data_IF_197079832299
#
_entry.id   IF_197079832299
#
_cell.length_a   1.000
_cell.length_b   1.000
_cell.length_c   1.000
_cell.angle_alpha   90.00
_cell.angle_beta   90.00
_cell.angle_gamma   90.00
#
_symmetry.space_group_name_H-M   'P 1'
#
loop_
_entity.id
_entity.type
_entity.pdbx_description
1 polymer ?
#
# COMPACT_ATOMS: atom_id res chain seq x y z
N UNK A 1 -46.75 -9.77 9.24
CA UNK A 1 -45.03 -9.79 9.52
C UNK A 1 -44.25 -8.75 8.13
N UNK A 2 -44.35 -10.14 7.18
CA UNK A 2 -43.89 -9.22 5.86
C UNK A 2 -43.91 -8.09 5.34
N UNK A 3 -45.14 -7.59 5.20
CA UNK A 3 -45.52 -5.97 5.18
C UNK A 3 -44.83 -4.46 6.05
N UNK A 4 -44.99 -5.12 6.88
CA UNK A 4 -44.63 -4.05 8.41
C UNK A 4 -42.97 -3.72 8.06
N UNK A 5 -42.36 -5.00 7.81
CA UNK A 5 -41.30 -5.00 7.48
C UNK A 5 -40.76 -4.07 6.39
N UNK A 6 -41.37 -4.43 5.49
CA UNK A 6 -41.04 -3.48 3.86
C UNK A 6 -41.67 -2.26 4.36
N UNK A 7 -42.40 -1.72 5.26
CA UNK A 7 -42.79 -0.30 5.19
C UNK A 7 -42.23 0.46 6.08
N UNK A 8 -41.65 -0.25 7.21
CA UNK A 8 -40.28 0.45 8.20
C UNK A 8 -39.15 0.38 7.15
N UNK A 9 -38.70 -0.16 6.33
CA UNK A 9 -37.44 -0.37 5.61
C UNK A 9 -37.63 0.54 4.37
N UNK A 10 -38.71 1.15 3.93
CA UNK A 10 -39.11 1.94 2.97
C UNK A 10 -39.63 3.55 4.27
N UNK A 11 -39.76 3.46 5.03
CA UNK A 11 -39.91 4.79 5.98
C UNK A 11 -38.21 5.07 6.00
N UNK A 12 -37.94 3.93 6.52
CA UNK A 12 -36.06 4.17 6.78
C UNK A 12 -35.64 5.10 5.64
N UNK A 13 -36.00 4.44 4.51
CA UNK A 13 -35.17 5.14 3.13
C UNK A 13 -35.58 6.10 2.81
N UNK A 14 -37.20 6.68 3.11
CA UNK A 14 -37.48 8.19 3.04
C UNK A 14 -36.99 9.13 4.00
N UNK A 15 -37.03 8.32 5.24
CA UNK A 15 -36.36 9.71 6.46
C UNK A 15 -34.08 10.02 5.81
N UNK A 16 -34.33 8.53 5.55
CA UNK A 16 -32.61 9.43 5.17
C UNK A 16 -32.99 10.28 4.11
N UNK A 17 -33.52 9.93 2.95
CA UNK A 17 -33.97 11.30 2.06
C UNK A 17 -34.43 12.51 2.38
N UNK A 18 -34.97 12.49 3.56
CA UNK A 18 -35.18 13.98 4.33
C UNK A 18 -34.62 14.61 4.68
N UNK A 19 -33.49 13.84 5.49
CA UNK A 19 -32.55 14.61 6.05
C UNK A 19 -31.55 15.28 5.22
N UNK A 20 -31.34 14.66 4.18
CA UNK A 20 -30.14 14.58 2.75
C UNK A 20 -30.66 16.27 2.30
N UNK A 21 -32.00 16.86 2.67
CA UNK A 21 -32.41 17.73 2.47
C UNK A 21 -31.99 18.89 2.79
N UNK A 22 -31.97 18.98 4.32
CA UNK A 22 -31.67 20.26 5.11
C UNK A 22 -30.30 21.40 4.92
N UNK A 23 -29.29 20.54 4.77
CA UNK A 23 -27.61 21.40 4.64
C UNK A 23 -28.11 22.16 3.62
N UNK A 24 -27.99 23.16 4.09
CA UNK A 24 -27.93 24.56 2.49
C UNK A 24 -27.07 25.07 2.45
N UNK A 25 -25.51 24.39 2.79
CA UNK A 25 -24.14 24.61 2.25
C UNK A 25 -23.64 23.14 1.79
N UNK A 26 -23.02 22.80 0.72
CA UNK A 26 -22.16 21.35 1.11
C UNK A 26 -20.97 21.31 0.54
N UNK A 27 -20.24 21.21 1.85
CA UNK A 27 -18.74 21.37 2.22
C UNK A 27 -18.07 20.44 1.73
N UNK A 28 -17.28 20.44 0.94
CA UNK A 28 -15.99 19.50 0.45
C UNK A 28 -14.43 19.91 0.79
N UNK A 29 -14.11 18.57 0.83
CA UNK A 29 -12.91 18.60 1.31
C UNK A 29 -12.19 17.35 1.06
N UNK A 30 -10.82 17.90 0.13
CA UNK A 30 -9.75 16.62 -0.48
C UNK A 30 -9.03 16.62 0.38
N UNK A 31 -7.99 15.46 0.96
CA UNK A 31 -6.54 15.81 1.18
C UNK A 31 -5.62 14.18 1.17
N UNK A 32 -4.62 14.79 0.98
CA UNK A 32 -3.28 13.84 0.74
C UNK A 32 -2.45 14.24 1.59
N UNK A 33 -1.98 12.78 2.30
CA UNK A 33 -1.19 13.05 3.74
C UNK A 33 -0.40 11.51 3.56
N UNK A 34 1.08 11.66 4.72
CA UNK A 34 1.93 10.52 4.58
C UNK A 34 1.81 10.70 6.04
N UNK A 35 1.98 9.24 6.83
CA UNK A 35 1.86 9.36 8.08
C UNK A 35 2.79 8.77 8.52
N UNK A 36 3.54 8.46 9.69
CA UNK A 36 4.57 7.77 10.62
C UNK A 36 3.98 7.66 12.05
N UNK A 37 4.74 6.70 12.83
CA UNK A 37 4.02 6.31 14.20
C UNK A 37 4.42 5.01 14.28
N UNK A 38 4.06 4.64 15.85
CA UNK A 38 3.45 3.37 16.26
C UNK A 38 2.45 2.53 16.34
N UNK A 39 2.56 1.46 16.23
CA UNK A 39 1.25 0.40 16.22
C UNK A 39 1.36 -0.67 17.47
N UNK A 40 0.82 -1.33 18.10
CA UNK A 40 0.75 -2.41 18.63
C UNK A 40 0.66 -3.39 17.84
N UNK A 41 1.58 -4.93 18.44
CA UNK A 41 1.07 -6.15 17.71
C UNK A 41 1.51 -6.88 18.40
N UNK A 42 1.17 -7.68 18.75
CA UNK A 42 1.11 -9.30 20.42
C UNK A 42 1.60 -10.46 19.41
N UNK A 43 2.41 -10.99 19.67
CA UNK A 43 2.76 -12.36 18.83
C UNK A 43 2.86 -13.50 20.33
N UNK A 44 2.49 -13.33 21.42
CA UNK A 44 1.88 -14.41 22.51
C UNK A 44 2.39 -15.67 22.44
N UNK A 45 2.06 -16.27 21.34
CA UNK A 45 2.41 -17.60 21.07
C UNK A 45 3.35 -17.80 20.32
N UNK A 46 4.08 -16.98 19.42
CA UNK A 46 5.73 -17.25 19.47
C UNK A 46 6.68 -16.79 20.74
N UNK A 47 6.24 -15.67 21.45
CA UNK A 47 7.12 -15.41 22.46
C UNK A 47 6.90 -16.57 23.65
N UNK A 48 5.56 -17.01 23.72
CA UNK A 48 5.90 -18.20 24.64
C UNK A 48 6.62 -19.26 24.37
N UNK A 49 6.91 -19.48 22.99
CA UNK A 49 7.84 -20.50 22.58
C UNK A 49 9.07 -20.41 22.43
N UNK A 50 9.77 -18.81 22.57
CA UNK A 50 11.00 -18.33 22.89
C UNK A 50 11.55 -18.41 23.86
N UNK A 51 10.35 -18.01 24.94
CA UNK A 51 10.41 -18.18 26.55
C UNK A 51 10.71 -19.51 27.33
N UNK A 52 9.92 -20.77 26.30
CA UNK A 52 10.11 -21.88 27.08
C UNK A 52 11.69 -22.67 26.56
N UNK A 53 12.28 -21.61 25.54
CA UNK A 53 13.60 -21.74 25.53
C UNK A 53 14.40 -21.15 25.60
N UNK A 54 14.17 -20.71 27.08
CA UNK A 54 15.13 -19.32 27.68
C UNK A 54 15.12 -17.78 26.83
N UNK A 55 14.23 -18.11 25.69
CA UNK A 55 15.15 -16.80 24.70
C UNK A 55 13.98 -15.71 25.10
N UNK A 56 14.91 -13.97 24.64
CA UNK A 56 13.78 -12.57 25.05
C UNK A 56 12.49 -12.90 23.93
N UNK A 57 11.80 -12.77 24.55
CA UNK A 57 10.62 -12.25 23.84
C UNK A 57 10.89 -11.28 22.63
N UNK A 58 9.63 -11.42 21.53
CA UNK A 58 10.29 -10.37 20.34
C UNK A 58 9.20 -8.91 20.90
N UNK A 59 10.02 -8.01 20.90
CA UNK A 59 8.86 -6.05 20.90
C UNK A 59 7.51 -6.67 20.19
N UNK A 60 6.54 -6.23 20.94
CA UNK A 60 4.90 -6.15 20.86
C UNK A 60 4.70 -4.36 19.84
N UNK A 61 5.00 -4.02 18.87
CA UNK A 61 5.48 -3.09 18.51
C UNK A 61 6.04 -2.86 16.94
N UNK A 62 5.30 -2.02 16.10
CA UNK A 62 5.45 -1.87 14.79
C UNK A 62 6.06 -0.76 14.77
N UNK A 63 6.71 -0.18 13.99
CA UNK A 63 6.89 1.03 13.29
C UNK A 63 6.38 1.22 12.32
N UNK A 64 5.46 2.23 12.56
CA UNK A 64 4.27 2.34 10.91
C UNK A 64 4.50 3.26 10.28
N UNK A 65 4.30 3.45 8.85
CA UNK A 65 4.47 4.57 7.82
C UNK A 65 3.59 3.88 6.82
N UNK A 66 2.95 5.18 6.22
CA UNK A 66 1.86 4.83 4.99
C UNK A 66 1.48 6.29 4.47
N UNK A 67 0.89 6.64 3.90
CA UNK A 67 0.17 7.23 2.57
C UNK A 67 -1.73 6.85 2.78
N UNK A 68 -2.00 8.64 2.75
CA UNK A 68 -3.69 8.06 2.59
C UNK A 68 -4.20 9.04 2.04
N UNK A 69 -5.38 8.99 1.38
CA UNK A 69 -6.33 10.02 1.22
C UNK A 69 -7.34 10.11 1.77
N UNK A 70 -8.19 11.06 1.96
CA UNK A 70 -9.42 11.22 2.31
C UNK A 70 -10.06 12.36 1.41
N UNK A 71 -11.53 11.99 1.24
CA UNK A 71 -12.40 13.27 0.67
C UNK A 71 -13.56 12.95 1.71
N UNK A 72 -14.22 14.30 2.46
CA UNK A 72 -15.44 14.84 3.06
C UNK A 72 -16.19 15.16 2.31
N UNK A 73 -17.42 15.33 2.40
CA UNK A 73 -18.20 15.95 1.96
C UNK A 73 -19.35 16.12 3.40
N UNK A 74 -19.47 16.92 3.69
CA UNK A 74 -20.29 17.56 4.92
C UNK A 74 -19.35 16.80 5.95
N UNK A 75 -20.44 15.92 6.82
CA UNK A 75 -19.71 15.42 8.38
C UNK A 75 -19.38 14.16 7.68
N UNK A 76 -19.73 13.19 6.18
CA UNK A 76 -19.29 12.59 5.91
C UNK A 76 -17.62 12.15 5.02
N UNK A 77 -16.78 10.95 5.88
CA UNK A 77 -15.73 10.95 4.75
C UNK A 77 -15.55 9.58 4.66
N UNK A 78 -15.06 9.45 3.25
CA UNK A 78 -14.66 8.43 2.60
C UNK A 78 -12.96 8.52 2.82
N UNK A 79 -12.16 7.14 2.79
CA UNK A 79 -10.84 7.45 2.51
C UNK A 79 -10.57 6.19 2.35
N UNK A 80 -8.75 6.37 1.57
CA UNK A 80 -8.13 5.35 1.17
C UNK A 80 -6.61 5.17 2.08
N UNK A 81 -5.86 4.13 3.03
CA UNK A 81 -4.82 4.10 3.49
C UNK A 81 -4.04 2.92 2.87
N UNK A 82 -3.18 3.27 2.38
CA UNK A 82 -1.94 2.22 2.35
C UNK A 82 -0.50 2.41 3.02
N UNK A 83 -0.74 1.20 3.95
CA UNK A 83 -0.02 1.52 5.29
C UNK A 83 1.07 0.48 4.85
N UNK A 84 2.71 0.59 5.76
CA UNK A 84 3.61 -0.54 6.36
C UNK A 84 4.48 -0.86 7.55
N UNK A 85 3.81 -1.70 8.53
CA UNK A 85 4.15 -2.20 9.40
C UNK A 85 5.63 -2.74 9.88
N UNK A 86 6.35 -2.50 10.78
CA UNK A 86 7.93 -3.07 10.54
C UNK A 86 8.25 -3.04 12.10
N UNK A 87 8.20 -4.48 12.53
CA UNK A 87 8.65 -4.82 13.74
C UNK A 87 10.39 -4.58 13.63
N UNK A 88 10.48 -4.31 14.83
CA UNK A 88 11.86 -4.11 15.84
C UNK A 88 12.53 -5.49 15.01
N UNK A 89 13.54 -5.90 14.77
CA UNK A 89 14.36 -6.75 14.62
C UNK A 89 14.92 -7.32 16.16
N UNK A 90 14.67 -9.09 16.47
CA UNK A 90 15.19 -9.77 17.38
C UNK A 90 16.35 -10.63 16.96
N UNK A 91 17.45 -10.28 17.87
CA UNK A 91 18.91 -10.99 17.65
C UNK A 91 18.67 -12.06 18.45
N UNK A 92 18.80 -12.96 17.60
CA UNK A 92 18.77 -14.71 17.66
C UNK A 92 20.05 -15.61 17.26
N UNK A 93 21.53 -15.57 18.18
CA UNK A 93 22.47 -16.10 17.74
C UNK A 93 22.76 -15.66 16.73
N UNK A 94 23.29 -16.29 15.68
CA UNK A 94 23.60 -15.15 14.08
C UNK A 94 22.55 -15.09 13.94
N UNK A 95 21.37 -15.03 13.53
CA UNK A 95 19.66 -14.66 12.94
C UNK A 95 19.62 -13.50 13.81
N UNK A 96 18.76 -12.96 12.45
CA UNK A 96 17.47 -12.04 12.65
C UNK A 96 15.64 -12.06 12.46
N UNK A 97 15.23 -12.62 13.60
CA UNK A 97 13.80 -12.42 13.39
C UNK A 97 13.20 -11.25 13.32
N UNK A 98 12.69 -10.83 12.20
CA UNK A 98 11.69 -9.58 11.62
C UNK A 98 10.19 -10.12 11.25
N UNK A 99 9.52 -9.27 11.72
CA UNK A 99 7.63 -9.50 11.06
C UNK A 99 7.51 -8.67 10.36
N UNK A 100 6.87 -8.18 9.47
CA UNK A 100 6.48 -6.46 8.80
C UNK A 100 4.60 -7.28 8.03
N UNK A 101 4.08 -5.95 8.12
CA UNK A 101 2.69 -6.59 7.60
C UNK A 101 2.47 -5.00 6.46
N UNK A 102 1.76 -5.06 5.51
CA UNK A 102 1.23 -4.01 4.60
C UNK A 102 -0.08 -4.24 5.02
N UNK A 103 -0.90 -3.36 4.87
CA UNK A 103 -2.17 -2.99 4.77
C UNK A 103 -3.00 -1.91 3.83
N UNK A 104 -4.16 -2.16 3.58
CA UNK A 104 -4.52 -1.26 2.06
C UNK A 104 -6.53 -0.94 2.86
N UNK A 105 -6.40 -0.10 3.57
CA UNK A 105 -7.69 0.02 4.43
C UNK A 105 -8.19 1.28 3.55
N UNK A 106 -10.05 1.15 3.21
CA UNK A 106 -11.11 1.99 3.07
C UNK A 106 -11.51 2.49 4.51
N UNK A 107 -11.56 4.07 5.05
CA UNK A 107 -11.66 4.93 5.89
C UNK A 107 -13.34 4.79 5.77
N UNK A 108 -14.00 5.13 6.54
CA UNK A 108 -15.62 5.84 6.39
C UNK A 108 -15.34 6.26 7.66
N UNK A 109 -15.60 7.28 8.10
CA UNK A 109 -15.76 8.47 9.24
C UNK A 109 -16.90 9.09 9.22
N UNK A 110 -16.75 9.90 10.42
CA UNK A 110 -17.41 11.17 10.78
C UNK A 110 -17.34 12.41 11.14
N UNK A 111 -16.95 13.51 10.83
CA UNK A 111 -16.47 14.64 11.67
C UNK A 111 -17.46 15.03 12.48
N UNK A 112 -16.86 14.97 14.00
CA UNK A 112 -17.29 15.22 15.20
C UNK A 112 -17.61 16.96 15.39
N UNK A 113 -16.74 17.69 15.17
CA UNK A 113 -16.43 18.93 15.28
C UNK A 113 -15.20 19.78 14.10
N UNK A 114 -16.25 20.75 13.03
CA UNK A 114 -14.70 21.54 12.42
C UNK A 114 -15.15 23.08 13.13
N UNK A 115 -13.54 23.38 13.92
CA UNK A 115 -13.90 25.14 14.47
C UNK A 115 -13.11 25.32 13.28
N UNK A 116 -12.91 25.77 11.94
CA UNK A 116 -12.25 26.79 11.34
C UNK A 116 -11.28 25.83 10.52
N UNK A 117 -10.07 25.90 11.48
CA UNK A 117 -8.72 25.05 10.71
C UNK A 117 -8.76 23.65 11.20
N UNK A 118 -9.32 23.56 12.31
CA UNK A 118 -9.02 22.45 13.11
C UNK A 118 -10.29 21.42 13.11
N UNK A 119 -9.53 20.07 12.57
CA UNK A 119 -10.75 19.09 12.69
C UNK A 119 -10.39 17.99 13.40
N UNK A 120 -12.07 17.38 13.98
CA UNK A 120 -11.76 16.24 14.90
C UNK A 120 -12.29 15.15 14.02
N UNK A 121 -12.10 13.78 13.74
CA UNK A 121 -12.89 12.95 12.82
C UNK A 121 -12.96 11.79 13.61
N UNK A 122 -14.21 11.15 13.69
CA UNK A 122 -14.14 9.61 14.00
C UNK A 122 -14.13 9.05 12.75
N UNK A 123 -13.38 7.52 12.77
CA UNK A 123 -13.81 6.92 11.72
C UNK A 123 -13.25 5.53 12.25
N UNK A 124 -14.06 4.56 11.06
CA UNK A 124 -13.93 3.06 10.88
C UNK A 124 -13.19 2.71 9.61
N UNK A 125 -11.70 2.14 9.53
CA UNK A 125 -11.55 1.64 8.42
C UNK A 125 -11.51 0.09 8.08
N UNK A 126 -11.76 -0.54 6.65
CA UNK A 126 -11.72 -1.63 6.65
C UNK A 126 -11.12 -1.39 5.20
N UNK A 127 -10.59 -2.99 5.35
CA UNK A 127 -9.62 -3.61 4.50
C UNK A 127 -8.79 -4.74 4.60
N UNK A 128 -7.62 -5.18 3.99
CA UNK A 128 -6.64 -6.50 3.77
C UNK A 128 -5.46 -5.94 3.99
N UNK A 129 -4.75 -7.08 4.70
CA UNK A 129 -3.21 -7.11 4.57
C UNK A 129 -2.29 -8.25 4.11
N UNK A 130 -1.23 -8.22 4.56
CA UNK A 130 -0.19 -8.85 4.21
C UNK A 130 0.64 -9.32 5.57
N UNK A 131 1.32 -10.44 5.77
CA UNK A 131 2.19 -10.69 6.87
C UNK A 131 2.92 -11.65 6.05
N UNK A 132 4.69 -10.86 6.47
CA UNK A 132 5.69 -11.31 6.47
C UNK A 132 6.10 -11.89 7.92
N UNK A 133 6.78 -13.18 8.30
CA UNK A 133 7.41 -13.26 9.12
C UNK A 133 8.47 -13.96 8.76
N UNK A 134 10.06 -13.46 9.51
CA UNK A 134 11.32 -14.13 8.86
C UNK A 134 12.08 -14.01 10.04
N UNK A 135 13.32 -15.26 9.68
CA UNK A 135 14.21 -15.63 10.60
C UNK A 135 15.63 -15.77 9.61
N UNK A 136 16.17 -14.68 9.51
CA UNK A 136 17.04 -14.42 8.46
C UNK A 136 18.55 -14.72 8.86
N UNK A 137 19.92 -14.77 8.50
CA UNK A 137 21.04 -14.81 9.06
C UNK A 137 21.39 -13.30 9.05
N UNK A 138 22.25 -13.00 10.25
CA UNK A 138 22.77 -11.35 10.30
C UNK A 138 23.43 -10.92 8.59
N UNK A 139 24.27 -12.13 8.77
CA UNK A 139 25.25 -11.74 7.22
C UNK A 139 24.47 -12.25 6.28
N UNK A 140 24.14 -12.08 5.00
CA UNK A 140 23.35 -12.83 4.26
C UNK A 140 24.39 -13.01 3.38
N UNK A 141 24.21 -13.64 1.90
CA UNK A 141 25.07 -13.41 0.92
C UNK A 141 24.54 -12.19 -0.25
N UNK A 142 25.44 -11.70 -0.39
CA UNK A 142 24.74 -10.78 -1.52
C UNK A 142 25.44 -11.00 -3.19
N UNK A 143 26.38 -11.80 -3.04
CA UNK A 143 26.93 -12.41 -4.36
C UNK A 143 25.35 -13.36 -4.51
N UNK A 144 25.05 -13.28 -6.06
CA UNK A 144 24.03 -13.67 -6.83
C UNK A 144 24.36 -15.03 -6.71
N UNK A 145 25.57 -15.64 -7.50
CA UNK A 145 26.06 -16.94 -7.76
C UNK A 145 26.26 -17.41 -6.53
N UNK A 146 26.87 -17.24 -5.47
CA UNK A 146 27.24 -17.64 -4.16
C UNK A 146 25.74 -18.24 -3.73
N UNK A 147 24.99 -17.43 -3.66
CA UNK A 147 23.30 -17.34 -3.22
C UNK A 147 22.47 -18.20 -3.93
N UNK A 148 23.04 -18.49 -5.01
CA UNK A 148 22.73 -19.82 -5.85
C UNK A 148 23.03 -21.15 -5.66
N UNK A 149 24.39 -21.21 -5.25
CA UNK A 149 24.85 -22.50 -4.86
C UNK A 149 24.13 -22.89 -3.60
N UNK A 150 23.92 -22.02 -2.51
CA UNK A 150 23.71 -22.63 -1.66
C UNK A 150 22.05 -21.63 -0.97
N UNK A 151 21.39 -21.27 -1.49
CA UNK A 151 20.01 -20.67 -0.91
C UNK A 151 19.69 -20.89 0.36
N UNK A 152 19.73 -21.76 0.98
CA UNK A 152 19.16 -22.18 2.41
C UNK A 152 19.61 -21.61 2.94
N UNK A 153 19.17 -20.22 3.80
CA UNK A 153 19.98 -19.48 4.38
C UNK A 153 18.82 -19.37 6.06
N UNK A 154 18.07 -19.26 5.60
CA UNK A 154 17.22 -19.49 6.98
C UNK A 154 15.15 -19.37 6.45
N UNK A 155 14.19 -18.83 7.09
CA UNK A 155 12.84 -19.05 6.56
C UNK A 155 12.00 -17.77 7.01
N UNK A 156 11.48 -18.02 5.69
CA UNK A 156 10.30 -16.70 5.80
C UNK A 156 8.87 -17.65 5.43
N UNK A 157 8.06 -16.62 6.15
CA UNK A 157 6.36 -17.32 6.55
C UNK A 157 5.67 -15.57 6.09
N UNK A 158 5.30 -16.14 4.97
CA UNK A 158 4.03 -15.30 3.92
C UNK A 158 2.68 -15.85 3.98
N UNK A 159 1.56 -14.45 4.94
CA UNK A 159 0.17 -14.72 4.84
C UNK A 159 -0.09 -13.87 3.54
N UNK A 160 -1.07 -14.04 2.74
CA UNK A 160 -1.72 -13.45 1.37
C UNK A 160 -0.45 -12.49 0.89
N UNK A 161 0.77 -13.60 0.32
CA UNK A 161 2.13 -13.06 -0.35
C UNK A 161 1.65 -11.95 -1.53
N UNK A 162 1.48 -10.90 -0.92
CA UNK A 162 2.30 -9.66 -2.15
C UNK A 162 3.27 -9.90 -2.91
N UNK A 163 3.86 -10.70 -2.72
CA UNK A 163 5.03 -10.57 -3.72
C UNK A 163 5.52 -11.83 -4.71
N UNK A 164 4.20 -12.44 -4.86
CA UNK A 164 3.53 -13.14 -5.89
C UNK A 164 2.46 -12.59 -6.57
N UNK A 165 2.11 -10.91 -6.39
CA UNK A 165 1.63 -10.18 -7.16
C UNK A 165 0.42 -9.70 -5.77
N UNK A 166 -0.08 -8.36 -6.42
CA UNK A 166 -1.26 -7.05 -5.28
C UNK A 166 -2.47 -7.96 -5.41
N UNK A 167 -2.83 -8.61 -5.80
CA UNK A 167 -4.15 -9.96 -6.16
C UNK A 167 -4.12 -10.98 -4.97
N UNK A 168 -3.14 -11.42 -4.17
CA UNK A 168 -2.75 -11.85 -3.08
C UNK A 168 -2.72 -11.03 -1.97
N UNK A 169 -3.13 -9.83 -1.88
CA UNK A 169 -4.01 -9.29 -0.47
C UNK A 169 -4.96 -9.81 -0.04
N UNK A 170 -5.10 -10.10 1.33
CA UNK A 170 -5.87 -10.79 1.56
C UNK A 170 -6.20 -10.70 3.25
N UNK A 171 -7.71 -11.34 3.61
CA UNK A 171 -7.64 -11.57 5.17
C UNK A 171 -8.48 -9.86 5.97
N UNK A 172 -9.70 -10.01 6.51
CA UNK A 172 -9.76 -8.42 6.69
C UNK A 172 -9.09 -7.87 8.06
N UNK A 173 -9.17 -6.63 7.73
CA UNK A 173 -8.91 -5.77 9.15
C UNK A 173 -9.80 -4.66 9.04
N UNK A 174 -9.67 -4.47 10.37
CA UNK A 174 -10.47 -3.18 10.67
C UNK A 174 -10.04 -1.91 11.84
N UNK A 175 -9.79 -0.89 11.55
CA UNK A 175 -9.13 -0.33 12.33
C UNK A 175 -10.12 0.69 13.25
N UNK A 176 -10.41 1.14 14.23
CA UNK A 176 -11.52 2.36 15.14
C UNK A 176 -10.65 3.06 15.95
N UNK A 177 -11.36 4.45 15.09
CA UNK A 177 -10.59 5.34 16.03
C UNK A 177 -10.47 7.15 15.87
N UNK A 178 -9.96 7.75 16.08
CA UNK A 178 -9.60 9.50 15.96
C UNK A 178 -8.44 9.54 15.07
N UNK A 179 -8.66 10.87 14.35
CA UNK A 179 -8.11 11.72 13.63
C UNK A 179 -8.34 13.19 14.04
N UNK A 180 -7.52 13.54 14.57
CA UNK A 180 -7.16 15.39 15.02
C UNK A 180 -6.39 15.77 13.53
N UNK A 181 -6.84 16.79 13.00
CA UNK A 181 -5.92 17.56 12.04
C UNK A 181 -6.14 18.90 11.79
N UNK A 182 -5.14 19.76 11.56
CA UNK A 182 -5.12 21.39 11.42
C UNK A 182 -4.47 21.64 10.29
N UNK A 183 -5.04 22.91 9.69
CA UNK A 183 -4.49 23.37 8.28
C UNK A 183 -4.08 24.52 8.45
N UNK A 184 -2.77 24.48 7.65
CA UNK A 184 -1.91 26.49 7.81
C UNK A 184 -1.70 26.65 6.44
N UNK A 185 -2.51 27.74 6.09
CA UNK A 185 -2.64 28.06 5.01
C UNK A 185 -1.42 28.27 4.24
N UNK A 186 -0.87 27.93 3.01
CA UNK A 186 0.21 28.06 1.90
C UNK A 186 0.05 29.64 1.29
N UNK A 187 0.60 30.41 1.28
CA UNK A 187 0.77 31.94 1.25
C UNK A 187 0.68 31.50 -0.55
N UNK A 188 -0.03 32.28 -1.51
CA UNK A 188 -0.35 32.15 -2.47
C UNK A 188 -0.99 30.39 -3.22
N UNK A 189 -1.50 30.38 -2.68
CA UNK A 189 -1.61 28.38 -3.10
C UNK A 189 -3.02 28.70 -2.20
N UNK A 190 -3.84 27.74 -3.26
CA UNK A 190 -5.30 27.07 -3.06
C UNK A 190 -5.31 25.88 -1.88
N UNK A 191 -4.08 25.31 -2.05
CA UNK A 191 -3.62 24.52 -0.93
C UNK A 191 -3.10 24.56 0.16
N UNK A 192 -3.22 23.81 1.00
CA UNK A 192 -3.44 23.83 2.89
C UNK A 192 -2.40 22.96 3.04
N UNK A 193 -1.08 22.84 4.12
CA UNK A 193 -0.68 22.01 4.70
C UNK A 193 -1.62 21.60 5.65
N UNK A 194 -1.37 20.40 5.51
CA UNK A 194 -2.53 19.22 6.79
C UNK A 194 -1.53 18.82 8.02
N UNK A 195 -1.96 19.15 9.29
CA UNK A 195 -1.50 18.33 9.79
C UNK A 195 -2.02 17.73 10.73
N UNK A 196 -1.86 16.05 11.31
CA UNK A 196 -2.62 15.13 11.58
C UNK A 196 -1.86 14.77 12.56
N UNK A 197 -2.63 14.09 13.25
CA UNK A 197 -2.94 13.05 14.69
C UNK A 197 -3.57 11.91 14.72
N UNK A 198 -3.34 10.47 14.32
CA UNK A 198 -4.41 9.50 14.27
C UNK A 198 -4.20 8.82 15.76
N UNK A 199 -5.20 8.43 16.35
CA UNK A 199 -5.62 7.21 17.55
C UNK A 199 -6.68 6.10 17.33
N UNK A 200 -6.01 5.26 17.62
CA UNK A 200 -6.79 3.94 17.86
C UNK A 200 -6.23 2.75 18.47
N UNK A 201 -7.63 1.67 17.76
CA UNK A 201 -6.88 0.32 17.69
C UNK A 201 -7.00 -0.43 16.63
N UNK A 202 -6.49 -1.24 15.64
CA UNK A 202 -6.16 -2.02 14.95
C UNK A 202 -6.71 -3.75 15.39
N UNK A 203 -7.76 -4.34 14.29
CA UNK A 203 -7.86 -5.91 14.92
C UNK A 203 -8.16 -6.78 13.93
N UNK A 204 -8.20 -8.08 13.52
CA UNK A 204 -8.57 -8.46 12.94
C UNK A 204 -9.58 -9.40 13.52
N UNK A 205 -10.85 -9.21 12.37
CA UNK A 205 -12.39 -9.45 13.32
C UNK A 205 -12.75 -10.98 13.22
N UNK A 206 -11.89 -11.49 12.50
CA UNK A 206 -11.83 -13.04 12.20
C UNK A 206 -10.67 -14.10 12.95
N UNK A 207 -10.87 -15.03 13.91
CA UNK A 207 -10.02 -15.70 14.79
C UNK A 207 -9.46 -16.86 13.57
N UNK A 208 -7.89 -17.00 13.32
CA UNK A 208 -7.22 -18.10 12.72
C UNK A 208 -7.10 -17.93 11.48
N UNK A 209 -7.95 -16.10 10.56
CA UNK A 209 -7.31 -15.84 9.43
C UNK A 209 -5.93 -15.46 9.09
N UNK A 210 -4.95 -15.16 10.15
CA UNK A 210 -3.53 -14.74 10.36
C UNK A 210 -2.99 -16.31 10.76
N UNK A 211 -3.26 -17.28 10.55
CA UNK A 211 -2.70 -18.59 10.70
C UNK A 211 -1.31 -18.77 9.95
N UNK A 212 -0.04 -19.11 10.12
CA UNK A 212 1.10 -19.56 9.59
C UNK A 212 1.64 -21.02 10.58
N UNK A 213 2.27 -21.77 9.79
CA UNK A 213 3.06 -22.79 10.24
C UNK A 213 2.43 -23.35 11.65
N UNK A 214 1.10 -23.62 11.74
CA UNK A 214 0.96 -23.89 13.49
C UNK A 214 0.65 -22.79 14.25
N UNK A 215 1.27 -21.51 14.22
CA UNK A 215 1.04 -20.39 14.63
C UNK A 215 -0.06 -19.42 14.63
N UNK A 216 -0.86 -19.00 15.10
CA UNK A 216 -1.88 -17.87 15.31
C UNK A 216 -1.28 -16.42 15.20
N UNK A 217 -0.89 -15.56 13.92
CA UNK A 217 -0.36 -14.29 14.44
C UNK A 217 -1.55 -13.47 14.25
N UNK A 218 -2.98 -13.22 14.77
CA UNK A 218 -4.08 -13.03 14.36
C UNK A 218 -3.84 -11.61 15.52
N UNK A 219 -3.25 -11.58 16.71
CA UNK A 219 -2.70 -10.97 17.72
C UNK A 219 -1.47 -9.82 16.88
N UNK A 220 -0.92 -10.27 15.84
CA UNK A 220 0.10 -9.56 15.24
C UNK A 220 -0.06 -8.47 14.68
N UNK A 221 -1.76 -8.68 14.24
CA UNK A 221 -2.19 -7.43 13.46
C UNK A 221 -3.40 -6.32 14.21
N UNK A 222 -3.53 -6.83 15.57
CA UNK A 222 -4.09 -6.26 16.52
C UNK A 222 -3.43 -5.45 17.67
N UNK A 223 -3.70 -4.12 17.97
CA UNK A 223 -3.19 -3.62 18.85
C UNK A 223 -3.74 -1.72 18.49
N UNK A 224 -3.41 -0.71 19.76
CA UNK A 224 -3.54 0.46 19.74
C UNK A 224 -2.10 1.55 18.86
N UNK A 225 -2.99 2.30 18.16
CA UNK A 225 -1.76 3.05 17.47
C UNK A 225 -1.80 4.52 17.47
N UNK A 226 -0.32 4.86 17.25
CA UNK A 226 -0.50 6.45 17.32
C UNK A 226 0.42 6.81 16.43
N UNK A 227 -0.42 7.76 15.34
CA UNK A 227 0.47 8.35 14.30
C UNK A 227 0.61 9.31 13.87
N UNK A 228 1.33 10.32 13.80
CA UNK A 228 1.02 11.58 12.97
C UNK A 228 1.55 11.79 11.57
N UNK A 229 1.01 12.49 11.11
CA UNK A 229 1.54 12.66 9.55
C UNK A 229 1.05 14.24 9.23
N UNK A 230 1.68 14.58 7.67
CA UNK A 230 1.37 15.80 7.25
C UNK A 230 0.53 15.37 5.62
N UNK A 231 0.31 16.64 4.64
CA UNK A 231 -0.04 16.80 3.88
C UNK A 231 -0.90 17.83 3.29
N UNK A 232 -1.04 17.76 2.22
CA UNK A 232 -1.75 18.70 1.38
C UNK A 232 -3.30 18.44 1.35
N UNK A 233 -4.07 19.89 2.30
CA UNK A 233 -5.19 19.59 2.17
C UNK A 233 -6.14 20.95 1.12
N UNK A 234 -7.32 20.60 0.53
CA UNK A 234 -8.39 21.83 -0.10
C UNK A 234 -9.44 22.15 0.77
N UNK A 235 -8.87 22.90 1.16
CA UNK A 235 -9.96 23.34 2.57
C UNK A 235 -11.31 24.23 1.39
N UNK A 236 -12.44 23.97 2.06
CA UNK A 236 -13.97 24.62 1.32
C UNK A 236 -13.82 26.26 1.14
N UNK A 237 -13.07 26.71 2.29
CA UNK A 237 -12.68 28.27 2.19
C UNK A 237 -13.06 28.93 1.00
N UNK A 238 -12.82 28.40 -0.09
CA UNK A 238 -13.25 28.81 -1.36
C UNK A 238 -13.42 28.06 -2.68
N UNK A 239 -15.39 28.52 -2.39
CA UNK A 239 -16.23 27.62 -3.38
C UNK A 239 -16.36 28.54 -4.57
N UNK A 240 -14.94 29.15 -5.38
CA UNK A 240 -14.85 29.35 -6.25
C UNK A 240 -13.73 28.31 -7.69
N UNK A 241 -13.41 27.47 -6.72
CA UNK A 241 -12.11 27.00 -7.33
C UNK A 241 -12.72 25.63 -8.30
N UNK A 242 -13.14 26.12 -9.57
CA UNK A 242 -13.14 25.20 -10.82
C UNK A 242 -11.79 23.97 -10.78
N UNK A 243 -10.74 24.84 -10.86
CA UNK A 243 -9.39 24.51 -11.03
C UNK A 243 -8.36 23.63 -9.82
N UNK A 244 -9.22 23.49 -9.04
CA UNK A 244 -8.04 22.43 -7.97
C UNK A 244 -9.21 21.03 -7.67
N UNK A 245 -8.45 20.20 -7.33
CA UNK A 245 -8.86 19.02 -7.19
C UNK A 245 -7.95 17.91 -6.45
N UNK A 246 -7.67 16.94 -5.42
CA UNK A 246 -7.09 15.85 -5.10
C UNK A 246 -8.70 14.75 -5.98
N UNK A 247 -7.96 13.86 -6.31
CA UNK A 247 -8.66 12.02 -6.97
C UNK A 247 -7.50 11.45 -6.31
N UNK A 248 -8.19 9.95 -6.31
CA UNK A 248 -7.64 8.69 -6.43
C UNK A 248 -8.53 7.54 -7.26
N UNK A 249 -6.90 6.92 -7.82
CA UNK A 249 -7.26 5.67 -9.20
C UNK A 249 -6.53 4.74 -8.24
N UNK A 250 -7.48 3.63 -8.51
CA UNK A 250 -6.66 2.39 -8.75
C UNK A 250 -6.14 2.37 -10.09
N UNK A 251 -4.74 2.14 -10.43
CA UNK A 251 -3.91 1.84 -11.64
C UNK A 251 -3.40 0.37 -11.36
N UNK A 252 -3.84 -0.26 -12.89
CA UNK A 252 -3.02 -1.62 -13.29
C UNK A 252 -2.30 -1.10 -14.46
N UNK A 253 -1.24 -1.77 -14.47
CA UNK A 253 -0.34 -1.50 -15.54
C UNK A 253 0.22 -3.01 -16.23
N UNK A 254 0.66 -2.89 -17.53
CA UNK A 254 1.89 -3.73 -17.91
C UNK A 254 3.30 -3.18 -18.46
N UNK A 255 4.42 -3.69 -17.85
CA UNK A 255 5.73 -3.42 -17.71
C UNK A 255 6.04 -4.30 -19.00
N UNK A 256 6.45 -4.34 -20.14
CA UNK A 256 6.82 -4.73 -21.44
C UNK A 256 8.21 -5.27 -21.36
N UNK A 257 8.44 -4.89 -20.45
CA UNK A 257 10.07 -6.04 -19.99
C UNK A 257 10.25 -7.00 -19.06
N UNK A 258 10.72 -8.22 -19.46
CA UNK A 258 11.16 -9.26 -18.69
C UNK A 258 12.18 -9.34 -18.30
N UNK A 259 12.62 -9.60 -16.80
CA UNK A 259 13.90 -10.17 -16.28
C UNK A 259 15.10 -11.57 -17.23
N UNK A 260 15.10 -10.71 -18.32
CA UNK A 260 16.42 -11.93 -19.42
C UNK A 260 17.52 -12.31 -18.73
N UNK A 261 18.38 -11.11 -18.39
CA UNK A 261 19.31 -11.59 -17.33
C UNK A 261 19.62 -12.44 -16.59
N UNK A 262 18.47 -12.31 -15.78
CA UNK A 262 18.48 -13.04 -14.31
C UNK A 262 18.09 -14.37 -14.68
N UNK A 263 17.29 -14.73 -15.57
CA UNK A 263 16.59 -16.07 -15.94
C UNK A 263 17.35 -16.88 -16.27
N UNK A 264 18.63 -16.17 -17.28
CA UNK A 264 19.56 -16.90 -17.77
C UNK A 264 20.29 -17.08 -16.47
N UNK A 265 20.44 -16.56 -15.58
CA UNK A 265 21.58 -16.96 -14.26
C UNK A 265 21.06 -17.77 -13.47
N UNK A 266 19.38 -18.10 -13.40
CA UNK A 266 18.97 -18.90 -12.69
C UNK A 266 19.25 -20.21 -13.83
N UNK A 267 19.03 -20.33 -14.57
CA UNK A 267 18.82 -21.49 -15.58
C UNK A 267 20.33 -21.77 -15.59
N UNK A 268 21.30 -21.13 -15.41
CA UNK A 268 23.00 -21.82 -15.91
C UNK A 268 22.95 -22.31 -14.02
N UNK A 269 22.34 -22.29 -12.96
CA UNK A 269 22.60 -22.90 -11.96
C UNK A 269 21.24 -23.93 -11.63
N UNK A 270 20.35 -24.07 -12.68
CA UNK A 270 19.52 -25.17 -12.54
C UNK A 270 18.27 -25.11 -12.67
N UNK A 271 17.87 -23.91 -12.04
CA UNK A 271 16.90 -23.04 -11.65
C UNK A 271 15.66 -22.86 -13.11
N UNK A 272 14.01 -23.38 -12.89
CA UNK A 272 13.67 -22.87 -13.90
C UNK A 272 13.29 -21.23 -13.92
N UNK A 273 13.28 -20.92 -14.58
CA UNK A 273 13.05 -19.12 -15.13
C UNK A 273 11.94 -18.84 -14.88
N UNK A 274 12.09 -17.93 -14.16
CA UNK A 274 10.31 -16.89 -14.15
C UNK A 274 9.48 -16.63 -15.19
N UNK A 275 8.63 -16.60 -14.92
CA UNK A 275 7.40 -17.21 -15.68
C UNK A 275 6.54 -15.77 -16.29
N UNK A 276 5.92 -15.66 -17.33
CA UNK A 276 5.12 -14.48 -17.46
C UNK A 276 5.21 -12.86 -17.71
N UNK A 277 4.30 -12.24 -17.57
CA UNK A 277 5.09 -10.73 -18.05
C UNK A 277 4.54 -10.05 -16.04
N UNK A 278 5.55 -9.07 -16.15
CA UNK A 278 5.02 -8.36 -15.13
C UNK A 278 4.25 -7.55 -14.84
N UNK A 279 2.77 -7.96 -13.98
CA UNK A 279 1.91 -7.33 -13.60
C UNK A 279 1.96 -6.39 -13.26
N UNK A 280 1.38 -4.90 -12.86
CA UNK A 280 1.24 -4.05 -11.62
C UNK A 280 -0.09 -3.91 -11.61
N UNK A 281 -0.53 -3.56 -10.37
CA UNK A 281 -1.13 -3.24 -9.58
C UNK A 281 -0.92 -2.06 -8.52
N UNK A 282 -1.40 -1.11 -8.68
CA UNK A 282 -0.75 0.20 -7.70
C UNK A 282 -2.33 0.77 -7.20
N UNK A 283 -2.07 2.25 -6.71
CA UNK A 283 -2.64 3.52 -6.29
C UNK A 283 -2.07 4.27 -6.87
N UNK A 284 -3.17 5.38 -7.70
CA UNK A 284 -1.85 6.86 -7.82
C UNK A 284 -3.09 8.10 -7.03
N UNK A 285 -2.48 8.73 -6.30
CA UNK A 285 -3.53 9.73 -5.66
C UNK A 285 -2.60 11.18 -6.36
N UNK A 286 -3.47 11.72 -6.87
CA UNK A 286 -2.92 12.86 -8.43
C UNK A 286 -4.16 14.20 -7.49
N UNK A 287 -3.28 14.98 -7.29
CA UNK A 287 -3.76 16.70 -7.19
C UNK A 287 -3.63 17.63 -8.15
N UNK A 288 -3.99 18.26 -8.65
CA UNK A 288 -4.30 19.21 -9.81
C UNK A 288 -5.16 20.77 -9.11
N UNK A 289 -3.98 21.80 -9.81
CA UNK A 289 -4.32 22.81 -9.55
C UNK A 289 -4.14 23.64 -10.86
N UNK A 290 -4.99 24.71 -11.08
CA UNK A 290 -4.18 25.24 -12.93
C UNK A 290 -3.56 24.87 -13.25
N UNK A 291 -4.39 23.33 -13.78
CA UNK A 291 -3.55 22.35 -14.80
C UNK A 291 -1.92 22.00 -14.24
N UNK A 292 -1.34 22.82 -13.39
CA UNK A 292 -0.26 21.80 -12.16
C UNK A 292 -1.18 20.52 -11.68
N UNK A 293 0.17 19.01 -12.60
CA UNK A 293 -0.51 18.00 -11.30
C UNK A 293 0.73 17.65 -10.64
N UNK A 294 0.56 17.24 -9.78
CA UNK A 294 1.57 16.82 -8.37
C UNK A 294 0.80 15.70 -8.02
N UNK A 295 1.22 14.46 -7.44
CA UNK A 295 0.55 13.20 -6.59
C UNK A 295 1.79 12.19 -6.66
N UNK A 296 1.46 10.85 -5.99
CA UNK A 296 2.13 10.10 -6.16
C UNK A 296 1.71 9.04 -6.57
N UNK A 297 2.28 8.28 -6.98
CA UNK A 297 2.10 6.32 -7.75
C UNK A 297 2.74 5.63 -6.82
N UNK A 298 2.23 4.73 -6.41
CA UNK A 298 2.55 3.52 -5.52
C UNK A 298 1.74 2.06 -6.16
N UNK A 299 2.77 1.38 -6.79
CA UNK A 299 2.01 -0.12 -7.42
C UNK A 299 3.37 -0.88 -7.19
N UNK A 300 2.82 -2.53 -7.15
CA UNK A 300 3.41 -3.30 -6.76
C UNK A 300 3.72 -4.62 -8.49
N UNK A 301 4.99 -4.45 -8.97
CA UNK A 301 5.68 -5.67 -10.08
C UNK A 301 5.61 -6.80 -9.43
N UNK A 302 5.09 -7.96 -9.66
CA UNK A 302 6.10 -9.08 -8.96
C UNK A 302 5.34 -10.01 -10.11
N UNK A 303 7.22 -11.23 -10.53
CA UNK A 303 6.58 -12.39 -10.97
C UNK A 303 6.90 -13.47 -10.29
N UNK A 304 6.18 -14.56 -10.42
CA UNK A 304 6.39 -15.62 -9.73
C UNK A 304 6.86 -17.11 -10.69
N UNK A 305 7.30 -18.18 -10.04
CA UNK A 305 7.69 -19.52 -10.57
C UNK A 305 7.61 -20.96 -9.95
N UNK A 306 8.03 -21.89 -10.62
CA UNK A 306 8.70 -23.25 -10.24
C UNK A 306 9.88 -22.84 -9.92
N UNK A 307 10.68 -23.12 -9.02
CA UNK A 307 12.07 -22.83 -9.19
C UNK A 307 12.88 -23.88 -9.36
N UNK A 308 12.29 -25.28 -8.84
CA UNK A 308 13.12 -26.57 -8.66
C UNK A 308 11.39 -27.63 -8.31
N UNK A 309 11.74 -28.84 -8.35
CA UNK A 309 11.06 -29.92 -7.99
C UNK A 309 10.22 -29.59 -6.13
N UNK A 310 11.43 -28.84 -5.33
CA UNK A 310 10.74 -28.68 -4.02
C UNK A 310 11.10 -27.11 -3.77
N UNK A 311 10.97 -26.29 -4.57
CA UNK A 311 11.49 -24.49 -4.68
C UNK A 311 10.00 -23.57 -5.29
N UNK A 312 9.52 -22.85 -4.97
CA UNK A 312 9.15 -21.54 -5.86
C UNK A 312 10.18 -20.82 -5.72
N UNK A 313 9.82 -19.70 -6.50
CA UNK A 313 10.76 -18.07 -6.33
C UNK A 313 9.41 -17.37 -6.60
N UNK A 314 10.11 -16.10 -6.46
CA UNK A 314 9.41 -14.46 -6.67
C UNK A 314 10.45 -13.44 -6.83
N UNK A 315 10.35 -12.87 -8.16
CA UNK A 315 10.83 -11.68 -8.06
C UNK A 315 9.59 -10.35 -7.97
N UNK A 316 10.31 -9.18 -7.01
CA UNK A 316 8.83 -8.20 -6.73
C UNK A 316 9.69 -6.97 -6.65
N UNK A 317 9.08 -6.27 -7.29
CA UNK A 317 9.23 -4.65 -7.11
C UNK A 317 8.32 -3.44 -6.23
N UNK A 318 8.31 -3.62 -5.23
CA UNK A 318 7.39 -2.40 -4.68
C UNK A 318 7.99 -0.83 -5.21
N UNK A 319 7.46 -0.11 -6.33
CA UNK A 319 7.94 1.32 -6.43
C UNK A 319 7.00 2.43 -5.93
N UNK A 320 7.36 3.69 -5.51
CA UNK A 320 6.80 4.48 -4.99
C UNK A 320 7.41 6.04 -5.59
N UNK A 321 6.60 6.50 -6.53
CA UNK A 321 7.01 7.73 -7.48
C UNK A 321 6.53 9.23 -6.74
N UNK A 322 6.94 9.82 -6.38
CA UNK A 322 6.25 11.28 -6.08
C UNK A 322 6.67 12.04 -8.05
N UNK A 323 5.03 12.86 -8.53
CA UNK A 323 5.08 12.70 -9.34
C UNK A 323 4.59 14.26 -9.73
N UNK A 324 4.77 14.91 -10.76
CA UNK A 324 4.99 16.49 -11.06
C UNK A 324 4.71 16.85 -13.02
N UNK A 325 3.95 17.23 -12.93
CA UNK A 325 3.71 17.44 -14.16
C UNK A 325 2.35 18.54 -14.68
N UNK A 326 1.61 18.65 -15.94
CA UNK A 326 1.59 19.76 -16.33
C UNK A 326 0.07 19.25 -17.33
N UNK A 327 -1.09 19.46 -17.56
CA UNK A 327 -2.42 19.37 -18.26
C UNK A 327 -2.00 20.31 -19.67
N UNK A 328 -1.60 20.29 -20.79
CA UNK A 328 -1.91 20.98 -21.95
C UNK A 328 -2.82 21.14 -22.43
N UNK A 329 -4.01 20.63 -22.53
CA UNK A 329 -5.29 20.17 -23.16
C UNK A 329 -6.66 20.00 -22.49
N UNK A 330 -7.26 20.79 -21.93
CA UNK A 330 -8.80 20.21 -21.33
C UNK A 330 -9.51 20.87 -22.22
N UNK A 331 -10.80 19.74 -22.46
CA UNK A 331 -12.03 20.20 -23.03
C UNK A 331 -12.79 19.07 -22.67
N UNK A 332 -13.97 20.00 -22.09
CA UNK A 332 -14.86 19.24 -20.83
C UNK A 332 -14.58 18.29 -19.82
N UNK A 333 -14.75 17.02 -20.47
CA UNK A 333 -14.61 15.69 -19.31
C UNK A 333 -13.26 15.00 -20.19
N UNK A 334 -12.59 15.18 -21.45
CA UNK A 334 -11.20 15.07 -21.45
C UNK A 334 -10.50 16.06 -21.00
N UNK A 335 -8.77 15.25 -20.74
CA UNK A 335 -7.79 16.01 -20.59
C UNK A 335 -6.79 15.06 -21.27
N UNK A 336 -5.37 15.93 -21.47
CA UNK A 336 -4.03 15.20 -22.02
C UNK A 336 -3.14 16.06 -21.12
N UNK A 337 -2.28 15.56 -20.57
CA UNK A 337 -0.77 16.27 -19.95
C UNK A 337 0.42 15.23 -19.70
N UNK A 338 1.13 16.06 -19.17
CA UNK A 338 2.21 14.65 -19.28
C UNK A 338 2.99 14.69 -17.42
N UNK A 339 3.69 14.36 -16.91
CA UNK A 339 4.32 13.89 -15.71
C UNK A 339 5.60 13.59 -15.61
N UNK A 340 6.17 13.91 -14.71
CA UNK A 340 7.50 13.23 -14.79
C UNK A 340 7.49 12.55 -12.83
N UNK A 341 7.75 11.40 -13.41
CA UNK A 341 7.81 11.31 -11.44
C UNK A 341 9.75 10.39 -11.15
N UNK A 342 9.69 11.61 -10.08
CA UNK A 342 11.04 10.49 -9.30
C UNK A 342 10.47 9.72 -8.08
N UNK A 343 11.21 8.44 -7.98
CA UNK A 343 10.87 7.67 -7.19
C UNK A 343 11.98 6.66 -6.77
N UNK A 344 11.35 5.84 -5.71
CA UNK A 344 12.13 4.62 -5.34
C UNK A 344 11.90 3.37 -5.29
N UNK A 345 12.13 2.19 -6.11
CA UNK A 345 11.95 0.69 -6.27
C UNK A 345 12.55 0.04 -5.31
N UNK A 346 11.87 -0.73 -4.58
CA UNK A 346 12.53 -2.09 -3.44
C UNK A 346 12.31 -3.60 -4.79
N UNK A 347 13.89 -3.96 -4.95
CA UNK A 347 13.52 -5.08 -5.38
C UNK A 347 14.35 -6.52 -4.07
N UNK A 348 13.10 -7.09 -4.51
CA UNK A 348 13.12 -8.36 -3.73
C UNK A 348 13.59 -10.18 -4.43
N UNK A 349 14.41 -10.46 -4.50
CA UNK A 349 14.05 -12.00 -4.91
C UNK A 349 13.73 -12.97 -3.99
N UNK A 350 13.33 -14.04 -3.58
CA UNK A 350 12.74 -15.23 -2.40
C UNK A 350 12.87 -16.57 -3.37
N UNK A 351 13.85 -16.93 -3.04
CA UNK A 351 13.79 -18.11 -3.09
C UNK A 351 12.86 -19.15 -2.00
N UNK A 352 11.43 -20.23 -1.80
CA UNK A 352 10.59 -20.87 -1.27
C UNK A 352 10.81 -22.17 -1.24
N UNK A 353 11.25 -23.01 -0.33
CA UNK A 353 10.93 -23.86 0.18
C UNK A 353 9.32 -24.62 0.05
N UNK A 354 8.77 -25.69 -0.45
CA UNK A 354 7.41 -25.96 0.02
C UNK A 354 7.02 -26.75 0.87
N UNK A 355 8.05 -27.51 1.48
CA UNK A 355 8.04 -28.47 2.58
C UNK A 355 8.86 -27.42 3.76
N UNK A 356 8.12 -27.14 4.38
CA UNK A 356 8.69 -26.34 5.83
C UNK A 356 7.68 -27.12 6.72
N UNK A 357 8.56 -27.72 8.37
CA UNK A 357 7.66 -28.05 9.33
C UNK A 357 6.75 -26.90 9.96
N UNK A 358 5.90 -27.57 10.70
CA UNK A 358 5.06 -26.80 11.73
C UNK A 358 6.04 -25.98 12.18
N UNK A 359 6.11 -25.00 13.82
CA UNK A 359 6.32 -24.93 15.08
C UNK A 359 6.10 -26.05 15.80
N UNK A 360 6.75 -25.79 16.55
CA UNK A 360 8.26 -25.93 16.96
C UNK A 360 9.44 -26.48 16.62
N UNK A 361 9.62 -27.20 15.01
CA UNK A 361 10.26 -27.71 14.62
C UNK A 361 10.97 -26.82 13.58
N UNK A 362 10.08 -26.18 13.26
CA UNK A 362 10.80 -25.22 12.04
C UNK A 362 11.75 -24.13 12.86
N UNK A 363 11.43 -23.95 14.11
CA UNK A 363 12.54 -23.27 14.73
C UNK A 363 14.29 -24.09 15.11
N UNK A 364 14.01 -25.25 15.00
CA UNK A 364 15.20 -25.59 15.15
C UNK A 364 15.44 -26.35 14.00
N UNK A 365 14.92 -26.45 12.96
CA UNK A 365 15.48 -26.52 11.38
C UNK A 365 15.17 -25.21 10.69
N UNK A 366 16.14 -24.25 10.68
CA UNK A 366 15.95 -22.99 10.52
C UNK A 366 16.59 -22.97 8.70
N UNK A 367 17.20 -23.98 8.10
CA UNK A 367 17.26 -23.46 6.83
C UNK A 367 16.70 -24.42 5.57
N UNK A 368 16.14 -22.95 4.83
CA UNK A 368 14.73 -23.80 4.05
C UNK A 368 14.83 -22.62 2.76
N UNK A 369 15.02 -21.61 2.91
CA UNK A 369 14.55 -19.99 2.22
C UNK A 369 15.59 -19.11 2.36
N UNK A 370 15.66 -18.77 0.75
CA UNK A 370 17.10 -17.40 0.08
C UNK A 370 16.23 -16.02 -0.13
N UNK A 371 16.88 -15.32 0.12
CA UNK A 371 15.83 -13.85 0.39
C UNK A 371 17.28 -12.97 0.18
N UNK A 372 17.22 -12.31 -1.38
CA UNK A 372 18.21 -11.25 -2.07
C UNK A 372 17.21 -9.98 -2.26
N UNK A 373 18.06 -8.84 -1.50
CA UNK A 373 17.04 -7.41 -1.82
C UNK A 373 17.95 -6.23 -2.33
N UNK A 374 17.73 -5.30 -3.24
CA UNK A 374 17.87 -4.68 -3.86
C UNK A 374 17.24 -3.27 -3.56
N UNK A 375 17.73 -1.98 -3.98
CA UNK A 375 16.86 -0.97 -3.54
C UNK A 375 17.24 0.12 -4.80
N UNK A 376 16.76 1.22 -5.56
CA UNK A 376 17.23 1.80 -6.03
C UNK A 376 16.49 3.31 -6.47
N UNK A 377 16.57 4.51 -7.01
CA UNK A 377 15.91 5.40 -7.73
C UNK A 377 15.75 4.72 -9.11
N UNK A 378 14.73 5.81 -9.51
CA UNK A 378 13.83 5.54 -10.41
C UNK A 378 13.39 6.75 -10.85
N UNK A 379 13.21 6.65 -12.27
CA UNK A 379 12.46 8.22 -13.07
C UNK A 379 11.75 7.57 -13.77
N UNK A 380 10.43 8.07 -13.98
CA UNK A 380 9.63 7.50 -14.53
C UNK A 380 8.88 8.83 -15.42
N UNK A 381 8.65 9.57 -16.99
CA UNK A 381 8.10 10.57 -17.62
C UNK A 381 6.96 9.29 -17.96
N UNK A 382 6.17 10.36 -18.15
CA UNK A 382 4.67 9.56 -18.93
C UNK A 382 3.89 10.72 -19.35
N UNK A 383 2.90 10.48 -20.45
CA UNK A 383 1.62 10.69 -20.89
C UNK A 383 1.09 10.59 -20.46
N UNK A 384 0.01 11.37 -20.31
CA UNK A 384 -1.24 11.39 -19.31
C UNK A 384 -2.54 11.71 -20.47
N UNK A 385 -3.93 10.59 -20.19
CA UNK A 385 -5.00 11.04 -20.92
C UNK A 385 -6.26 10.68 -19.91
N UNK A 386 -6.53 11.59 -19.27
CA UNK A 386 -8.03 11.57 -18.35
C UNK A 386 -9.39 11.67 -18.91
N UNK A 387 -10.12 10.44 -18.67
CA UNK A 387 -11.70 11.21 -18.86
C UNK A 387 -12.42 11.26 -17.79
N UNK A 388 -13.23 12.34 -17.25
CA UNK A 388 -14.42 12.83 -16.26
C UNK A 388 -15.73 12.31 -16.71
N UNK A 389 -16.08 11.09 -16.10
CA UNK A 389 -17.74 10.93 -15.82
C UNK A 389 -18.69 11.00 -14.66
N UNK A 390 -19.08 12.73 -14.65
CA UNK A 390 -20.06 13.17 -14.11
C UNK A 390 -20.93 12.13 -13.30
N UNK A 391 -21.10 11.81 -12.12
CA UNK A 391 -21.32 10.61 -12.00
C UNK A 391 -23.13 11.22 -11.11
N UNK A 392 -23.05 11.87 -10.60
CA UNK A 392 -24.51 13.01 -10.05
C UNK A 392 -25.10 13.75 -10.73
N UNK A 393 -26.11 14.37 -10.77
CA UNK A 393 -26.47 15.61 -11.49
C UNK A 393 -26.00 16.88 -10.56
N UNK A 394 -25.76 16.53 -9.62
CA UNK A 394 -25.04 17.63 -8.88
C UNK A 394 -23.47 18.18 -9.22
N UNK A 395 -23.02 16.94 -9.64
CA UNK A 395 -21.44 16.07 -9.88
C UNK A 395 -20.47 16.63 -8.54
N UNK A 396 -21.15 15.78 -7.78
CA UNK A 396 -20.24 15.44 -6.61
C UNK A 396 -19.35 14.66 -6.65
N UNK A 397 -18.93 13.81 -7.88
CA UNK A 397 -17.95 12.99 -7.88
C UNK A 397 -17.82 13.22 -9.51
N UNK A 398 -16.72 12.79 -10.27
CA UNK A 398 -16.39 12.63 -10.94
C UNK A 398 -16.04 10.75 -11.15
N UNK A 399 -16.17 9.90 -11.67
CA UNK A 399 -15.47 8.86 -12.19
C UNK A 399 -14.48 9.01 -13.11
N UNK A 400 -13.18 9.08 -12.78
CA UNK A 400 -12.02 9.19 -13.75
C UNK A 400 -11.71 8.01 -14.33
N UNK A 401 -11.34 8.03 -15.47
CA UNK A 401 -11.01 6.77 -16.57
C UNK A 401 -9.32 7.52 -17.28
N UNK A 402 -7.90 6.68 -16.41
CA UNK A 402 -6.96 7.62 -16.91
C UNK A 402 -6.12 6.42 -18.08
N UNK A 403 -5.60 6.74 -18.73
CA UNK A 403 -4.36 5.90 -19.52
C UNK A 403 -3.74 6.79 -19.62
N UNK A 404 -2.12 6.42 -18.83
CA UNK A 404 -0.82 6.69 -19.31
C UNK A 404 0.15 5.83 -19.46
N UNK A 405 0.99 6.37 -20.59
CA UNK A 405 2.17 5.68 -21.30
C UNK A 405 3.36 6.03 -21.01
N UNK A 406 4.49 5.81 -20.65
CA UNK A 406 6.01 6.17 -20.26
C UNK A 406 6.59 5.64 -20.37
N UNK A 407 7.95 5.76 -20.17
CA UNK A 407 9.17 4.37 -19.60
C UNK A 407 9.77 4.76 -18.50
N UNK A 408 9.80 3.83 -17.77
CA UNK A 408 10.58 3.41 -16.25
C UNK A 408 12.34 3.93 -17.00
N UNK A 409 12.92 4.69 -15.89
CA UNK A 409 14.71 4.50 -16.38
C UNK A 409 15.18 4.29 -14.73
N UNK A 410 15.88 3.09 -14.73
CA UNK A 410 16.29 2.42 -13.10
C UNK A 410 18.08 3.53 -13.67
N UNK A 411 17.95 3.78 -12.27
CA UNK A 411 19.65 4.34 -11.76
C UNK A 411 20.59 3.08 -12.48
N UNK A 412 21.67 3.51 -12.94
CA UNK A 412 22.62 2.02 -13.77
C UNK A 412 23.22 1.20 -12.02
N UNK A 413 23.04 2.01 -11.06
CA UNK A 413 23.64 1.24 -9.95
C UNK A 413 22.65 0.35 -9.22
N UNK A 414 21.52 0.17 -10.11
CA UNK A 414 20.43 -1.11 -9.41
C UNK A 414 20.97 -2.12 -9.84
N UNK A 415 21.68 -3.08 -9.02
CA UNK A 415 21.74 -4.61 -9.14
C UNK A 415 21.48 -4.83 -7.85
N UNK A 416 20.95 -6.49 -8.26
CA UNK A 416 20.56 -7.28 -7.74
C UNK A 416 21.79 -8.12 -7.50
N UNK A 417 22.01 -8.65 -6.14
CA UNK A 417 23.34 -9.08 -5.88
C UNK A 417 24.71 -8.23 -7.25
N UNK A 418 25.12 -9.14 -8.83
CA UNK A 418 26.05 -8.30 -8.96
C UNK A 418 25.53 -8.59 -10.28
N UNK A 419 24.33 -8.49 -10.31
CA UNK A 419 23.65 -8.51 -11.72
C UNK A 419 22.74 -7.31 -11.98
N UNK A 420 22.96 -6.19 -12.89
CA UNK A 420 22.49 -5.20 -13.21
C UNK A 420 21.10 -5.80 -13.58
N UNK A 421 19.91 -4.83 -12.31
CA UNK A 421 19.00 -4.85 -12.90
C UNK A 421 17.97 -3.94 -13.38
N UNK A 422 19.35 -2.78 -14.20
CA UNK A 422 18.76 -1.85 -14.67
C UNK A 422 17.68 -2.31 -16.02
N UNK A 423 17.93 -2.99 -17.00
CA UNK A 423 17.48 -3.40 -17.82
C UNK A 423 16.06 -4.15 -17.80
N UNK A 424 15.94 -4.57 -16.56
CA UNK A 424 14.43 -5.29 -15.76
C UNK A 424 13.42 -3.95 -15.64
N UNK A 425 14.42 -3.14 -14.69
CA UNK A 425 13.54 -2.40 -13.99
C UNK A 425 12.99 -1.03 -14.96
N UNK A 426 13.71 -0.82 -16.04
CA UNK A 426 14.17 0.20 -17.14
C UNK A 426 12.62 -0.02 -18.22
N UNK A 427 11.67 0.07 -18.94
CA UNK A 427 10.97 -0.52 -19.89
C UNK A 427 10.18 0.59 -20.12
N UNK A 428 9.09 0.39 -21.73
CA UNK A 428 8.05 0.82 -21.68
C UNK A 428 6.79 0.38 -20.53
N UNK A 429 5.84 1.49 -20.51
CA UNK A 429 4.85 1.03 -19.51
C UNK A 429 3.32 1.20 -20.03
N UNK A 430 2.36 0.75 -20.30
CA UNK A 430 1.03 1.39 -20.06
C UNK A 430 0.20 1.03 -18.84
N UNK A 431 -0.16 2.21 -18.54
CA UNK A 431 -0.98 1.91 -17.21
C UNK A 431 -2.53 2.60 -17.36
N UNK A 432 -3.52 1.85 -16.97
CA UNK A 432 -5.11 2.18 -17.21
C UNK A 432 -5.31 2.61 -15.36
N UNK A 433 -5.99 3.41 -15.25
CA UNK A 433 -6.13 3.91 -13.91
C UNK A 433 -8.36 4.28 -13.62
N UNK A 434 -8.51 3.85 -13.00
CA UNK A 434 -10.12 4.20 -12.60
C UNK A 434 -10.16 4.78 -10.90
N UNK A 435 -10.75 5.71 -11.12
CA UNK A 435 -10.72 6.39 -9.66
C UNK A 435 -11.80 7.22 -9.41
N UNK A 436 -11.72 7.64 -8.71
CA UNK A 436 -12.83 9.11 -7.91
C UNK A 436 -12.38 10.45 -7.52
N UNK A 437 -12.60 11.82 -8.61
CA UNK A 437 -12.13 12.63 -7.88
C UNK A 437 -13.65 13.59 -7.63
N UNK A 438 -13.76 14.31 -6.96
CA UNK A 438 -14.76 15.21 -5.94
C UNK A 438 -14.82 16.65 -6.81
#
# INVERSE_FOLDING_TARGET
>A
MIHFKRILFIFCLTLITVVVGAQGLIEKRSSFYGFTGTSGANIRQFNSLLEERGLSPIRNRYRSYGLGYQSRINDFLIGFELSQHQSKTSDFDDFQIKYRTSRALINVGYSLTEEGKFQLIHYMSLGMGYLNFQMLPQNQEKNLELFLLDPKEGFILRKNDIHKGTSRFGDFLTEIGFQASYDFDLPGRKESLEILAKVGYSFSPFEGSWSLNGIAFDNAQAGAFFRVGAGISLPDRNFFYKDATIGISLIRGVHFKSPEKFNSVLEDYGYQPLEGKPSNWGVRILGETDGLLYGVDVFNLAMKGRASNSQDHSLNSVRVYGNVGHKFFQYKNFALGAMGGVGFGNLRYTLSSKNKPDFPELFEERYFDGYLRSSGVMFKPEALVEYGLPMTKRKFFDLVFSASAGYELAFPSYSLGEISMSEYMSGPFLMFGVGVRP
#
